data_IF_444414562719
#
_entry.id   IF_444414562719
#
_cell.length_a   1.000
_cell.length_b   1.000
_cell.length_c   1.000
_cell.angle_alpha   90.00
_cell.angle_beta   90.00
_cell.angle_gamma   90.00
#
_symmetry.space_group_name_H-M   'P 1'
#
loop_
_entity.id
_entity.type
_entity.pdbx_description
1 polymer ?
#
# COMPACT_ATOMS: atom_id res chain seq x y z
N UNK A 1 21.77 30.84 32.19
CA UNK A 1 20.56 30.35 32.10
C UNK A 1 19.73 30.50 30.72
N UNK A 2 19.25 31.95 30.81
CA UNK A 2 18.55 32.32 29.22
C UNK A 2 19.14 31.73 27.81
N UNK A 3 20.36 31.66 27.46
CA UNK A 3 20.65 31.02 26.36
C UNK A 3 20.49 30.01 26.75
N UNK A 4 20.65 28.88 27.66
CA UNK A 4 20.44 27.52 27.49
C UNK A 4 18.72 27.00 26.76
N UNK A 5 18.01 27.88 27.91
CA UNK A 5 16.67 27.96 27.28
C UNK A 5 15.85 28.56 26.00
N UNK A 6 16.76 29.52 25.62
CA UNK A 6 16.48 29.66 24.28
C UNK A 6 17.02 28.76 22.95
N UNK A 7 18.27 28.23 23.30
CA UNK A 7 18.41 27.15 22.49
C UNK A 7 17.90 25.91 22.37
N UNK A 8 17.17 25.25 23.46
CA UNK A 8 16.37 23.99 23.79
C UNK A 8 15.14 24.68 23.08
N UNK A 9 14.11 25.80 23.34
CA UNK A 9 12.93 26.22 22.99
C UNK A 9 13.63 25.86 20.99
N UNK A 10 14.38 26.76 20.83
CA UNK A 10 14.80 26.76 18.90
C UNK A 10 15.18 25.22 18.55
N UNK A 11 15.52 24.17 19.69
CA UNK A 11 15.87 23.31 19.03
C UNK A 11 14.22 21.94 18.93
N UNK A 12 13.21 22.15 20.05
CA UNK A 12 12.02 21.54 19.89
C UNK A 12 11.27 21.94 18.76
N UNK A 13 11.58 23.32 18.58
CA UNK A 13 10.58 23.90 17.15
C UNK A 13 11.24 23.08 16.33
N UNK A 14 12.12 22.98 15.82
CA UNK A 14 13.01 22.31 15.03
C UNK A 14 12.36 20.81 14.97
N UNK A 15 12.55 20.34 15.98
CA UNK A 15 11.78 19.10 16.14
C UNK A 15 10.59 18.65 15.65
N UNK A 16 9.86 19.85 16.13
CA UNK A 16 8.33 19.70 15.86
C UNK A 16 7.53 19.97 14.27
N UNK A 17 8.69 20.38 13.67
CA UNK A 17 8.51 20.81 11.97
C UNK A 17 9.18 19.83 11.65
N UNK A 18 9.55 19.14 11.89
CA UNK A 18 10.33 17.64 11.26
C UNK A 18 9.59 16.42 11.55
N UNK A 19 9.49 16.56 12.47
CA UNK A 19 7.44 15.43 12.84
C UNK A 19 6.64 16.03 12.24
N UNK A 20 6.57 17.11 11.91
CA UNK A 20 5.19 17.94 10.84
C UNK A 20 5.12 17.43 9.96
N UNK A 21 6.48 17.59 9.09
CA UNK A 21 6.74 17.24 8.17
C UNK A 21 6.47 15.98 7.45
N UNK A 22 7.28 14.67 7.98
CA UNK A 22 7.76 13.19 8.43
C UNK A 22 5.80 12.83 8.96
N UNK A 23 4.91 13.46 9.33
CA UNK A 23 3.51 13.17 9.41
C UNK A 23 2.62 13.58 7.63
N UNK A 24 3.54 14.76 7.08
CA UNK A 24 2.78 15.10 6.00
C UNK A 24 3.34 13.68 4.64
N UNK A 25 4.37 13.44 4.84
CA UNK A 25 4.96 12.22 3.91
C UNK A 25 4.40 10.83 4.10
N UNK A 26 3.70 10.66 5.61
CA UNK A 26 3.49 9.52 5.69
C UNK A 26 1.83 9.42 5.06
N UNK A 27 1.12 10.45 5.28
CA UNK A 27 -0.29 11.06 5.01
C UNK A 27 -0.52 10.55 3.55
N UNK A 28 0.59 10.96 2.24
CA UNK A 28 1.03 10.92 1.15
C UNK A 28 1.07 9.54 0.91
N UNK A 29 2.20 8.87 1.73
CA UNK A 29 2.24 7.52 1.18
C UNK A 29 0.99 6.29 1.43
N UNK A 30 0.39 6.67 3.01
CA UNK A 30 -0.95 5.94 2.71
C UNK A 30 -1.95 6.16 1.56
N UNK A 31 -2.12 7.21 1.11
CA UNK A 31 -2.60 7.48 0.02
C UNK A 31 -2.69 6.98 -0.91
N UNK A 32 -1.20 6.98 -1.41
CA UNK A 32 -0.71 6.00 -2.37
C UNK A 32 -0.73 4.64 -2.26
N UNK A 33 -1.11 4.24 -1.13
CA UNK A 33 -0.63 2.89 -1.23
C UNK A 33 -2.41 2.53 -1.05
N UNK A 34 -2.72 3.48 -0.62
CA UNK A 34 -4.62 3.01 -0.71
C UNK A 34 -4.95 2.38 -1.86
N UNK A 35 -5.16 3.63 -3.04
CA UNK A 35 -5.32 3.61 -4.60
C UNK A 35 -4.50 2.19 -5.29
N UNK A 36 -2.99 2.13 -5.19
CA UNK A 36 -2.44 0.71 -5.37
C UNK A 36 -3.34 -0.75 -5.01
N UNK A 37 -3.43 -0.38 -3.83
CA UNK A 37 -5.13 -1.56 -3.97
C UNK A 37 -6.09 -1.34 -3.99
N UNK A 38 -6.52 -0.50 -4.63
CA UNK A 38 -7.76 -0.08 -4.96
C UNK A 38 -7.87 -0.90 -6.70
N UNK A 39 -6.34 -0.37 -7.11
CA UNK A 39 -6.05 -0.83 -8.57
C UNK A 39 -6.03 -2.17 -8.20
N UNK A 40 -5.37 -2.67 -7.70
CA UNK A 40 -5.17 -4.17 -7.67
C UNK A 40 -6.42 -4.97 -7.77
N UNK A 41 -7.47 -4.53 -6.48
CA UNK A 41 -9.03 -5.11 -6.62
C UNK A 41 -9.43 -4.69 -7.53
N UNK A 42 -9.34 -4.22 -8.70
CA UNK A 42 -10.37 -4.01 -10.07
C UNK A 42 -9.30 -5.05 -10.53
N UNK A 43 -8.38 -4.79 -10.85
CA UNK A 43 -7.35 -6.05 -11.67
C UNK A 43 -7.84 -7.61 -11.70
N UNK A 44 -7.97 -7.43 -10.22
CA UNK A 44 -8.39 -8.69 -9.75
C UNK A 44 -9.81 -9.88 -9.83
N UNK A 45 -10.88 -8.14 -9.89
CA UNK A 45 -12.73 -8.85 -10.24
C UNK A 45 -11.92 -9.38 -11.88
N UNK A 46 -11.39 -8.16 -12.42
CA UNK A 46 -11.36 -8.52 -13.97
C UNK A 46 -11.38 -9.67 -14.75
N UNK A 47 -9.85 -10.08 -14.20
CA UNK A 47 -8.80 -11.39 -14.78
C UNK A 47 -10.01 -12.35 -14.04
N UNK A 48 -11.14 -12.44 -12.67
CA UNK A 48 -11.90 -13.63 -12.36
C UNK A 48 -12.94 -13.55 -13.50
N UNK A 49 -13.59 -12.31 -14.24
CA UNK A 49 -14.28 -12.69 -15.19
C UNK A 49 -13.77 -12.83 -16.32
N UNK A 50 -12.45 -12.68 -16.62
CA UNK A 50 -12.06 -13.34 -18.16
C UNK A 50 -12.05 -14.94 -17.84
N UNK A 51 -11.75 -15.40 -16.66
CA UNK A 51 -11.60 -16.68 -16.53
C UNK A 51 -13.29 -17.44 -16.40
N UNK A 52 -13.73 -16.92 -15.77
CA UNK A 52 -15.24 -16.87 -15.83
C UNK A 52 -15.56 -17.55 -17.43
N UNK A 53 -15.70 -16.04 -18.61
CA UNK A 53 -15.94 -16.30 -20.03
C UNK A 53 -15.11 -17.41 -20.67
N UNK A 54 -13.77 -17.29 -20.01
CA UNK A 54 -12.69 -18.39 -20.98
C UNK A 54 -13.33 -19.69 -20.65
N UNK A 55 -13.51 -20.08 -19.48
CA UNK A 55 -13.81 -21.76 -19.03
C UNK A 55 -15.54 -21.44 -19.91
N UNK A 56 -16.09 -20.45 -19.43
CA UNK A 56 -17.38 -21.44 -20.67
C UNK A 56 -16.83 -21.27 -22.47
N UNK A 57 -16.19 -20.39 -22.89
CA UNK A 57 -15.70 -20.64 -23.99
C UNK A 57 -14.66 -21.74 -24.22
N UNK A 58 -14.38 -22.33 -23.00
CA UNK A 58 -13.41 -23.64 -23.62
C UNK A 58 -14.28 -24.75 -23.58
N UNK A 59 -15.65 -25.00 -22.49
CA UNK A 59 -16.47 -25.89 -22.47
C UNK A 59 -17.16 -26.05 -23.83
N UNK A 60 -17.38 -24.96 -24.21
CA UNK A 60 -18.40 -24.85 -25.54
C UNK A 60 -17.18 -25.32 -27.18
N UNK A 61 -16.09 -24.82 -27.22
CA UNK A 61 -15.08 -25.73 -27.98
C UNK A 61 -14.72 -27.30 -27.72
N UNK A 62 -14.99 -27.33 -26.48
CA UNK A 62 -14.89 -29.01 -25.73
C UNK A 62 -16.06 -29.86 -26.55
N UNK A 63 -17.14 -29.23 -26.14
CA UNK A 63 -18.42 -29.85 -26.93
C UNK A 63 -18.32 -30.01 -28.52
N UNK A 64 -18.10 -28.67 -29.20
CA UNK A 64 -18.17 -28.73 -31.00
C UNK A 64 -16.80 -29.89 -30.98
N UNK A 65 -15.71 -30.13 -30.59
CA UNK A 65 -14.47 -30.66 -30.79
C UNK A 65 -15.12 -32.42 -30.70
N UNK A 66 -15.87 -32.74 -29.58
CA UNK A 66 -16.52 -33.97 -29.30
C UNK A 66 -16.98 -34.30 -30.35
N UNK A 67 -18.10 -33.24 -31.21
CA UNK A 67 -19.48 -33.55 -32.16
C UNK A 67 -18.49 -33.70 -33.19
N UNK A 68 -17.52 -32.92 -33.01
CA UNK A 68 -16.84 -32.98 -35.10
C UNK A 68 -15.88 -33.54 -35.24
N UNK A 69 -14.74 -33.35 -34.22
CA UNK A 69 -13.19 -33.96 -33.96
C UNK A 69 -12.36 -33.00 -35.32
N UNK A 70 -12.53 -32.06 -35.80
CA UNK A 70 -12.23 -31.36 -36.53
C UNK A 70 -10.48 -31.00 -36.05
N UNK A 71 -9.90 -30.48 -37.00
CA UNK A 71 -8.53 -29.51 -36.64
C UNK A 71 -8.65 -28.49 -35.96
N UNK A 72 -9.86 -27.95 -36.73
CA UNK A 72 -10.40 -26.04 -35.95
C UNK A 72 -11.04 -26.12 -34.84
N UNK A 73 -11.34 -27.60 -34.33
CA UNK A 73 -11.94 -27.89 -32.99
C UNK A 73 -10.60 -28.36 -32.28
N UNK A 74 -9.81 -28.78 -32.69
CA UNK A 74 -8.39 -28.71 -31.56
C UNK A 74 -7.70 -27.59 -31.46
N UNK A 75 -7.29 -26.43 -32.07
CA UNK A 75 -6.88 -25.34 -32.71
C UNK A 75 -7.41 -24.38 -31.54
N UNK A 76 -9.49 -24.49 -31.15
CA UNK A 76 -10.16 -23.39 -30.84
C UNK A 76 -9.68 -23.99 -29.05
N UNK A 77 -9.79 -25.13 -28.61
CA UNK A 77 -9.32 -25.47 -27.60
C UNK A 77 -8.16 -25.34 -26.86
N UNK A 78 -7.13 -25.44 -27.77
CA UNK A 78 -5.80 -25.01 -27.62
C UNK A 78 -5.42 -23.58 -27.82
N UNK A 79 -6.31 -22.62 -27.88
CA UNK A 79 -6.56 -21.41 -28.16
C UNK A 79 -6.84 -20.63 -26.87
N UNK A 80 -8.24 -21.13 -26.07
CA UNK A 80 -9.06 -21.48 -25.23
C UNK A 80 -7.83 -21.45 -23.89
N UNK A 81 -7.23 -22.31 -23.56
CA UNK A 81 -6.14 -22.83 -22.63
C UNK A 81 -5.08 -21.80 -22.33
N UNK A 82 -4.70 -21.43 -23.67
CA UNK A 82 -3.52 -20.05 -23.77
C UNK A 82 -3.78 -18.95 -23.34
N UNK A 83 -5.21 -18.63 -23.19
CA UNK A 83 -5.43 -17.56 -23.27
C UNK A 83 -6.00 -17.47 -21.36
N UNK A 84 -6.72 -19.06 -20.56
CA UNK A 84 -7.01 -18.93 -19.70
C UNK A 84 -5.72 -19.12 -18.59
N UNK A 85 -4.58 -19.79 -19.33
CA UNK A 85 -3.60 -19.61 -18.46
C UNK A 85 -2.88 -18.34 -18.54
N UNK A 86 -3.12 -17.43 -19.23
CA UNK A 86 -2.72 -15.31 -19.69
C UNK A 86 -3.34 -15.03 -18.13
N UNK A 87 -4.77 -15.25 -18.16
CA UNK A 87 -5.45 -14.64 -16.74
C UNK A 87 -5.11 -14.99 -15.87
N UNK A 88 -4.83 -16.52 -15.57
CA UNK A 88 -4.46 -16.73 -14.23
C UNK A 88 -2.89 -15.88 -13.71
N UNK A 89 -2.02 -15.66 -14.62
CA UNK A 89 -1.06 -15.03 -15.06
C UNK A 89 -0.77 -13.49 -14.00
N UNK A 90 -2.41 -12.67 -15.08
CA UNK A 90 -2.82 -11.65 -14.48
C UNK A 90 -3.16 -11.63 -13.18
N UNK A 91 -3.75 -12.61 -12.63
CA UNK A 91 -4.77 -12.74 -11.26
C UNK A 91 -3.59 -12.64 -10.26
N UNK A 92 -1.82 -13.70 -10.77
CA UNK A 92 -0.83 -13.60 -9.67
C UNK A 92 -0.14 -12.47 -9.59
N UNK A 93 0.02 -11.91 -10.98
CA UNK A 93 0.16 -10.48 -11.10
C UNK A 93 -0.28 -9.16 -9.65
N UNK A 94 -1.81 -9.54 -10.31
CA UNK A 94 -2.63 -8.61 -9.63
C UNK A 94 -2.96 -8.68 -7.98
N UNK A 95 -2.37 -10.40 -7.45
CA UNK A 95 -2.64 -10.59 -6.17
C UNK A 95 -1.19 -10.01 -5.30
N UNK A 96 0.10 -10.03 -6.66
CA UNK A 96 1.47 -9.89 -5.91
C UNK A 96 0.99 -8.37 -5.34
N UNK A 97 0.77 -7.30 -6.74
CA UNK A 97 0.59 -6.15 -6.93
C UNK A 97 -0.18 -5.18 -5.22
N UNK A 98 -1.51 -6.47 -4.79
CA UNK A 98 -2.23 -6.21 -3.51
C UNK A 98 -1.09 -5.92 -2.27
N UNK A 99 -0.58 -7.23 -2.49
CA UNK A 99 0.32 -7.68 -1.48
C UNK A 99 1.64 -6.31 -0.81
N UNK A 100 2.21 -6.17 -2.04
CA UNK A 100 3.02 -4.94 -2.25
C UNK A 100 2.25 -3.37 -1.59
N UNK A 101 1.24 -3.49 -1.97
CA UNK A 101 -0.02 -1.86 -1.55
C UNK A 101 0.23 -2.24 0.26
N UNK A 102 -0.26 -3.62 0.04
CA UNK A 102 -0.53 -3.65 1.69
C UNK A 102 0.42 -3.81 2.75
N UNK A 103 2.19 -3.99 2.36
CA UNK A 103 3.45 -3.95 3.09
C UNK A 103 3.60 -2.38 3.05
N UNK A 104 3.64 -1.49 1.70
CA UNK A 104 3.90 -0.23 1.83
C UNK A 104 2.80 0.50 2.69
N UNK A 105 1.65 0.24 2.87
CA UNK A 105 0.23 0.60 4.00
C UNK A 105 1.02 0.54 5.17
N UNK A 106 1.22 -0.42 5.49
CA UNK A 106 1.77 -1.35 6.84
C UNK A 106 3.23 -0.43 7.07
N UNK A 107 3.66 0.09 6.55
CA UNK A 107 5.28 0.89 6.39
C UNK A 107 4.85 2.63 7.00
N UNK A 108 3.65 2.80 6.11
CA UNK A 108 3.93 4.62 6.01
C UNK A 108 2.71 4.10 7.49
N UNK A 109 1.93 3.65 7.96
CA UNK A 109 1.64 3.95 9.71
C UNK A 109 2.63 3.53 10.65
N UNK A 110 3.73 2.75 10.32
CA UNK A 110 4.40 2.61 11.00
C UNK A 110 5.36 3.97 11.05
N UNK A 111 5.76 4.76 10.24
CA UNK A 111 6.38 5.89 10.16
C UNK A 111 5.40 6.91 10.96
N UNK A 112 4.14 7.19 10.30
CA UNK A 112 2.82 7.83 11.09
C UNK A 112 3.01 7.83 12.72
N UNK A 113 2.68 6.15 13.10
CA UNK A 113 3.04 6.47 14.71
C UNK A 113 4.43 6.79 15.12
N UNK A 114 5.42 7.05 14.26
CA UNK A 114 6.89 7.12 14.95
C UNK A 114 6.56 9.05 15.09
N UNK A 115 6.67 9.46 13.75
CA UNK A 115 6.47 10.47 13.55
C UNK A 115 5.45 11.46 14.40
N UNK A 116 4.09 11.09 15.14
CA UNK A 116 3.45 11.15 16.18
C UNK A 116 4.08 11.05 17.67
N UNK A 117 4.92 10.39 17.82
CA UNK A 117 5.49 10.06 19.52
C UNK A 117 6.56 11.03 19.33
N UNK A 118 7.91 11.49 18.22
CA UNK A 118 8.34 12.63 17.87
C UNK A 118 8.39 13.94 18.21
N UNK A 119 7.06 13.65 17.49
CA UNK A 119 6.20 15.05 17.74
C UNK A 119 5.70 15.61 19.54
N UNK A 120 5.35 14.52 19.97
CA UNK A 120 4.78 14.45 21.75
C UNK A 120 5.79 14.12 21.82
N UNK A 121 7.16 14.00 22.12
CA UNK A 121 8.21 14.43 22.55
C UNK A 121 8.57 15.73 22.37
N UNK A 122 8.85 16.31 20.80
CA UNK A 122 9.34 17.87 20.95
C UNK A 122 8.03 18.87 21.77
N UNK A 123 6.99 18.13 21.47
CA UNK A 123 6.02 19.49 22.31
C UNK A 123 6.21 19.25 23.74
N UNK A 124 6.88 18.19 24.65
CA UNK A 124 6.64 17.85 26.12
C UNK A 124 8.57 18.58 26.03
N UNK A 125 9.59 18.62 25.44
CA UNK A 125 10.96 19.44 25.51
C UNK A 125 10.15 21.10 25.40
N UNK A 126 9.37 21.20 24.72
CA UNK A 126 9.09 22.71 24.41
C UNK A 126 8.78 23.29 25.54
N UNK A 127 7.53 22.29 26.76
CA UNK A 127 6.59 22.81 27.69
C UNK A 127 8.09 23.07 28.91
N UNK A 128 8.94 22.17 28.97
CA UNK A 128 9.87 21.98 29.51
C UNK A 128 11.06 23.38 29.35
N UNK A 129 10.99 23.16 28.07
CA UNK A 129 12.40 24.77 27.84
C UNK A 129 11.70 26.26 28.24
N UNK A 130 10.06 25.89 28.38
CA UNK A 130 9.10 27.15 28.76
C UNK A 130 9.02 27.36 30.47
N UNK A 131 9.50 26.45 31.00
CA UNK A 131 9.47 25.90 32.57
C UNK A 131 10.42 25.05 33.13
N UNK A 132 11.23 26.00 33.43
CA UNK A 132 12.68 24.97 33.66
C UNK A 132 12.30 25.11 35.00
N UNK A 133 11.98 24.03 36.07
CA UNK A 133 12.08 23.88 37.14
C UNK A 133 13.18 24.54 38.04
N UNK A 134 13.01 25.23 38.72
CA UNK A 134 14.23 25.69 38.97
C UNK A 134 14.90 24.87 40.43
N UNK A 135 15.68 24.29 40.00
CA UNK A 135 16.56 22.89 40.77
C UNK A 135 17.41 24.09 41.96
N UNK A 136 16.33 24.52 42.73
CA UNK A 136 16.95 25.48 43.44
C UNK A 136 16.13 25.28 45.14
N UNK A 137 15.93 24.09 45.45
CA UNK A 137 15.41 23.87 47.02
C UNK A 137 16.66 22.82 47.53
N UNK A 138 17.17 23.25 48.00
CA UNK A 138 18.23 22.49 49.01
C UNK A 138 19.57 22.00 48.16
#
# INVERSE_FOLDING_TARGET
FKRKTKLSKKSANRSIKEAQLSLKSAKKSIKSAKKSIKSAKKSINAAKNDATLLNKAYNNALKSYKDDKTKSGKKSVKNALKDYNNALDDLKSAKKSKRSGQKSLKSANKSKKSAKQSLLSARQSKKNAGNPIDGTLL
#
